data_IF_089152923154
#
_entry.id   IF_089152923154
#
_cell.length_a   1.000
_cell.length_b   1.000
_cell.length_c   1.000
_cell.angle_alpha   90.00
_cell.angle_beta   90.00
_cell.angle_gamma   90.00
#
_symmetry.space_group_name_H-M   'P 1'
#
loop_
_entity.id
_entity.type
_entity.pdbx_description
1 polymer ?
#
# COMPACT_ATOMS: atom_id res chain seq x y z
N UNK A 1 46.91 -10.03 -60.65
CA UNK A 1 46.97 -9.30 -61.43
C UNK A 1 45.81 -7.59 -61.12
N UNK A 2 46.37 -6.40 -60.38
CA UNK A 2 47.69 -5.88 -60.16
C UNK A 2 47.29 -5.10 -58.94
N UNK A 3 48.24 -4.73 -58.60
CA UNK A 3 48.73 -3.19 -57.72
C UNK A 3 48.18 -2.46 -56.50
N UNK A 4 48.34 -2.59 -55.44
CA UNK A 4 48.53 -1.53 -54.55
C UNK A 4 49.21 -0.18 -55.38
N UNK A 5 48.79 1.27 -55.08
CA UNK A 5 49.79 1.56 -53.61
C UNK A 5 48.94 2.60 -52.70
N UNK A 6 49.77 2.52 -51.42
CA UNK A 6 49.41 3.82 -50.63
C UNK A 6 50.25 4.93 -51.04
N UNK A 7 49.73 6.34 -50.37
CA UNK A 7 50.15 7.62 -50.08
C UNK A 7 48.85 8.39 -50.11
N UNK A 8 48.43 9.29 -49.54
CA UNK A 8 49.33 10.09 -48.39
C UNK A 8 48.71 10.67 -46.99
N UNK A 9 49.82 11.07 -45.69
CA UNK A 9 49.44 11.66 -44.63
C UNK A 9 48.44 13.27 -44.86
N UNK A 10 47.33 13.47 -43.74
CA UNK A 10 47.32 14.64 -43.50
C UNK A 10 46.87 14.32 -42.62
N UNK A 11 47.58 14.76 -40.80
CA UNK A 11 47.23 14.90 -39.78
C UNK A 11 45.92 16.29 -39.50
N UNK A 12 45.13 16.57 -39.00
CA UNK A 12 44.34 17.60 -38.37
C UNK A 12 43.99 17.69 -37.48
N UNK A 13 43.61 17.58 -35.96
CA UNK A 13 42.46 18.16 -35.70
C UNK A 13 41.48 17.00 -34.75
N UNK A 14 41.86 16.80 -33.74
CA UNK A 14 41.15 16.77 -32.20
C UNK A 14 39.15 16.70 -32.68
N UNK A 15 38.89 15.52 -31.41
CA UNK A 15 37.81 15.57 -30.50
C UNK A 15 36.46 14.22 -31.48
N UNK A 16 36.77 13.37 -30.94
CA UNK A 16 35.31 12.69 -30.71
C UNK A 16 35.78 11.37 -29.60
N UNK A 17 35.01 11.52 -28.56
CA UNK A 17 35.16 10.72 -27.19
C UNK A 17 34.52 9.40 -27.85
N UNK A 18 35.24 7.92 -26.83
CA UNK A 18 34.64 7.06 -27.29
C UNK A 18 33.12 6.90 -27.12
N UNK A 19 32.37 5.59 -28.10
CA UNK A 19 30.84 5.96 -28.12
C UNK A 19 30.50 4.59 -26.47
N UNK A 20 30.11 5.44 -25.52
CA UNK A 20 29.68 5.34 -24.27
C UNK A 20 28.16 5.79 -24.70
N UNK A 21 27.32 5.41 -25.89
CA UNK A 21 25.81 5.42 -25.78
C UNK A 21 25.50 5.04 -27.18
N UNK A 22 25.42 3.70 -27.35
CA UNK A 22 25.03 2.67 -28.70
C UNK A 22 24.32 1.41 -27.57
N UNK A 23 23.22 2.12 -26.82
CA UNK A 23 22.55 0.52 -25.92
C UNK A 23 21.55 0.86 -26.64
N UNK A 24 21.03 0.48 -28.15
CA UNK A 24 19.49 0.50 -28.54
C UNK A 24 18.62 0.58 -27.68
N UNK A 25 17.47 1.00 -27.82
CA UNK A 25 16.38 0.77 -26.51
C UNK A 25 15.41 -0.36 -27.35
N UNK A 26 16.37 -1.47 -27.20
CA UNK A 26 15.95 -2.93 -26.89
C UNK A 26 15.10 -3.08 -25.60
N UNK A 27 13.58 -2.99 -25.80
CA UNK A 27 12.66 -3.65 -24.93
C UNK A 27 12.85 -3.81 -23.88
N UNK A 28 13.22 -2.34 -23.36
CA UNK A 28 12.66 -2.03 -21.97
C UNK A 28 11.54 -2.18 -21.14
N UNK A 29 10.55 -2.76 -21.09
CA UNK A 29 9.66 -3.20 -20.46
C UNK A 29 9.81 -1.98 -18.91
N UNK A 30 9.37 -1.12 -18.99
CA UNK A 30 9.13 -0.27 -17.48
C UNK A 30 9.26 -0.91 -16.66
N UNK A 31 10.69 -1.15 -16.13
CA UNK A 31 10.77 -1.94 -14.47
C UNK A 31 9.77 -1.28 -14.08
N UNK A 32 9.46 -2.05 -12.79
CA UNK A 32 8.28 -1.59 -12.00
C UNK A 32 9.18 -0.89 -10.81
N UNK A 33 9.07 -0.06 -10.16
CA UNK A 33 9.35 0.79 -9.08
C UNK A 33 10.38 -0.47 -7.99
N UNK A 34 9.59 -1.25 -7.42
CA UNK A 34 9.75 -2.44 -6.54
C UNK A 34 11.28 -3.35 -7.34
N UNK A 35 11.44 -3.16 -8.54
CA UNK A 35 12.24 -3.80 -9.24
C UNK A 35 13.68 -2.86 -8.81
N UNK A 36 13.83 -1.99 -9.12
CA UNK A 36 14.65 -0.41 -9.45
C UNK A 36 14.49 -0.33 -7.87
N UNK A 37 14.38 0.03 -6.79
CA UNK A 37 14.29 0.02 -5.54
C UNK A 37 14.94 -1.32 -4.29
N UNK A 38 15.63 -0.69 -3.34
CA UNK A 38 15.57 -1.51 -2.25
C UNK A 38 14.40 -2.24 -1.62
N UNK A 39 14.56 -3.23 -0.92
CA UNK A 39 12.91 -3.58 -0.65
C UNK A 39 12.06 -3.16 0.97
N UNK A 40 13.51 -2.26 1.57
CA UNK A 40 12.79 -1.28 2.42
C UNK A 40 12.34 0.08 2.32
N UNK A 41 13.19 0.88 0.68
CA UNK A 41 12.16 1.64 0.33
C UNK A 41 10.65 1.30 -0.53
N UNK A 42 10.66 0.10 -0.92
CA UNK A 42 9.73 -0.37 -1.17
C UNK A 42 8.49 -0.44 -0.16
N UNK A 43 8.72 -1.41 0.42
CA UNK A 43 8.24 -1.37 1.76
C UNK A 43 7.60 0.20 2.69
N UNK A 44 8.25 1.08 2.72
CA UNK A 44 7.95 3.03 2.88
C UNK A 44 6.67 3.25 2.41
N UNK A 45 6.89 3.21 0.56
CA UNK A 45 6.06 3.34 -0.20
C UNK A 45 4.66 2.76 0.12
N UNK A 46 4.60 1.25 0.22
CA UNK A 46 3.89 0.69 0.35
C UNK A 46 2.71 0.93 1.99
N UNK A 47 3.72 1.08 2.78
CA UNK A 47 3.47 1.90 3.98
C UNK A 47 2.41 3.04 4.14
N UNK A 48 2.71 4.00 3.23
CA UNK A 48 1.64 5.16 2.99
C UNK A 48 0.45 5.38 2.21
N UNK A 49 0.48 3.64 2.09
CA UNK A 49 -1.16 3.24 1.16
C UNK A 49 -1.79 3.04 2.43
N UNK A 50 -3.40 3.28 2.68
CA UNK A 50 -4.40 3.09 2.88
C UNK A 50 -5.27 1.90 3.06
N UNK A 51 -5.65 0.95 3.81
CA UNK A 51 -5.93 -0.68 3.52
C UNK A 51 -6.74 -1.25 2.52
N UNK A 52 -7.39 -0.52 1.82
CA UNK A 52 -7.98 -0.39 0.37
C UNK A 52 -7.04 -0.66 -0.72
N UNK A 53 -5.86 0.53 -0.35
CA UNK A 53 -5.07 0.75 -1.35
C UNK A 53 -4.12 -0.25 -1.56
N UNK A 54 -3.35 -0.67 -0.77
CA UNK A 54 -3.02 -1.69 0.11
C UNK A 54 -3.00 -3.14 -0.41
N UNK A 55 -4.21 -3.76 0.09
CA UNK A 55 -5.13 -4.63 -0.71
C UNK A 55 -5.26 -4.74 -2.15
N UNK A 56 -4.92 -3.48 -2.72
CA UNK A 56 -5.23 -3.87 -4.49
C UNK A 56 -3.28 -3.80 -4.84
N UNK A 57 -2.68 -3.24 -4.10
CA UNK A 57 -1.48 -3.54 -4.46
C UNK A 57 -0.79 -4.88 -4.72
N UNK A 58 -1.23 -5.51 -3.24
CA UNK A 58 -1.26 -6.76 -2.99
C UNK A 58 -1.50 -8.11 -4.20
N UNK A 59 -2.85 -7.23 -4.90
CA UNK A 59 -3.41 -8.09 -6.23
C UNK A 59 -2.65 -7.98 -7.38
N UNK A 60 -2.08 -6.91 -7.57
CA UNK A 60 -0.69 -6.74 -8.77
C UNK A 60 0.27 -7.48 -9.49
N UNK A 61 0.76 -7.71 -8.34
CA UNK A 61 1.85 -8.49 -9.27
C UNK A 61 2.40 -9.68 -7.88
N UNK A 62 3.33 -10.80 -8.09
CA UNK A 62 3.65 -11.49 -6.97
C UNK A 62 4.73 -10.48 -6.44
N UNK A 63 5.25 -10.12 -6.98
CA UNK A 63 6.60 -9.14 -5.97
C UNK A 63 5.99 -8.35 -5.45
N UNK A 64 4.92 -7.62 -5.72
CA UNK A 64 4.75 -6.47 -4.62
C UNK A 64 3.53 -7.44 -3.45
N UNK A 65 2.95 -8.33 -3.96
CA UNK A 65 2.29 -9.46 -2.57
C UNK A 65 3.36 -10.10 -1.69
N UNK A 66 4.55 -10.01 -2.04
CA UNK A 66 5.44 -11.42 -1.61
C UNK A 66 6.51 -9.82 -0.44
N UNK A 67 6.39 -8.48 -0.89
CA UNK A 67 6.89 -7.72 0.10
C UNK A 67 5.92 -6.82 0.56
N UNK A 68 4.63 -6.88 0.43
CA UNK A 68 3.45 -6.26 0.92
C UNK A 68 2.75 -7.74 2.74
N UNK A 69 3.18 -8.93 1.96
CA UNK A 69 2.48 -9.94 2.91
C UNK A 69 3.87 -10.49 4.08
N UNK A 70 4.92 -10.78 3.37
CA UNK A 70 6.16 -10.61 4.36
C UNK A 70 6.53 -9.52 5.24
N UNK A 71 6.04 -8.48 5.14
CA UNK A 71 6.55 -7.62 6.28
C UNK A 71 5.44 -7.26 7.11
N UNK A 72 5.95 -7.88 7.88
CA UNK A 72 4.86 -8.07 9.01
C UNK A 72 5.17 -6.25 9.89
N UNK A 73 6.38 -5.40 9.76
CA UNK A 73 6.04 -3.88 9.83
C UNK A 73 4.83 -2.90 9.65
N UNK A 74 4.88 -3.14 8.07
CA UNK A 74 3.78 -2.64 7.22
C UNK A 74 2.40 -3.21 7.92
N UNK A 75 2.24 -4.54 8.11
CA UNK A 75 0.35 -4.89 8.96
C UNK A 75 0.70 -4.09 10.01
N UNK A 76 2.11 -4.09 11.21
CA UNK A 76 1.48 -3.24 12.67
C UNK A 76 1.20 -2.08 12.23
N UNK A 77 1.87 -1.27 11.63
CA UNK A 77 1.39 0.15 11.36
C UNK A 77 -0.17 0.16 10.68
N UNK A 78 -0.48 -0.37 10.06
CA UNK A 78 -1.75 -0.76 9.53
C UNK A 78 -3.14 -1.52 10.81
N UNK A 79 -2.46 -1.79 11.96
CA UNK A 79 -3.18 -2.18 12.62
C UNK A 79 -3.40 -1.43 13.79
N UNK A 80 -2.25 -0.37 13.80
CA UNK A 80 -2.60 1.05 14.92
C UNK A 80 -3.13 2.26 14.25
N UNK A 81 -3.49 2.08 13.21
CA UNK A 81 -4.75 3.47 12.84
C UNK A 81 -5.85 2.34 13.14
N UNK A 82 -6.33 0.90 12.82
CA UNK A 82 -7.23 0.58 13.53
C UNK A 82 -7.79 0.48 14.80
N UNK A 83 -6.50 0.61 15.82
CA UNK A 83 -5.97 0.26 16.78
C UNK A 83 -7.05 1.52 17.53
N UNK A 84 -6.97 2.60 17.00
CA UNK A 84 -7.13 4.38 17.39
C UNK A 84 -8.67 4.32 17.82
N UNK A 85 -9.44 3.31 17.20
CA UNK A 85 -11.07 3.18 16.99
C UNK A 85 -11.45 2.06 17.58
N UNK A 86 -10.42 0.48 17.04
CA UNK A 86 -10.88 -0.49 18.11
C UNK A 86 -9.77 -0.69 18.89
N UNK A 87 -9.31 -0.35 19.98
CA UNK A 87 -8.26 -0.29 20.67
C UNK A 87 -8.80 -1.61 21.27
N UNK A 88 -9.90 -1.95 22.14
CA UNK A 88 -10.31 -3.38 22.88
C UNK A 88 -10.03 -4.53 22.36
N UNK A 89 -9.96 -4.43 21.17
CA UNK A 89 -10.49 -5.63 19.90
C UNK A 89 -9.13 -5.67 19.63
N UNK A 90 -8.21 -4.76 19.13
CA UNK A 90 -6.93 -5.27 18.71
C UNK A 90 -6.03 -5.66 19.70
N UNK A 91 -6.14 -4.88 21.64
CA UNK A 91 -5.44 -5.06 22.37
C UNK A 91 -5.97 -6.07 22.58
N UNK A 92 -6.78 -7.37 22.30
CA UNK A 92 -7.43 -8.24 22.96
C UNK A 92 -6.63 -9.02 21.43
N UNK A 93 -6.94 -9.20 20.41
CA UNK A 93 -5.89 -10.13 19.01
C UNK A 93 -4.84 -10.18 19.41
N UNK A 94 -4.16 -9.05 19.97
CA UNK A 94 -2.43 -8.83 20.39
C UNK A 94 -2.55 -9.68 21.69
N UNK A 95 -2.98 -9.72 22.97
CA UNK A 95 -2.78 -10.42 23.65
C UNK A 95 -2.76 -12.34 23.38
N UNK A 96 -3.83 -12.50 22.41
CA UNK A 96 -4.44 -13.71 22.05
C UNK A 96 -3.61 -14.18 21.49
N UNK A 97 -1.89 -13.87 21.00
CA UNK A 97 -1.00 -14.07 19.76
C UNK A 97 -1.50 -14.30 18.39
N UNK A 98 -2.19 -13.37 18.34
CA UNK A 98 -2.34 -13.86 16.63
C UNK A 98 -1.39 -12.32 15.97
N UNK A 99 -1.54 -12.87 14.55
CA UNK A 99 -0.60 -11.99 14.12
C UNK A 99 -0.72 -10.41 13.81
N UNK A 100 -0.07 -9.62 12.75
CA UNK A 100 -0.60 -8.26 12.70
C UNK A 100 -1.53 -8.28 11.75
N UNK A 101 -1.25 -9.05 10.62
CA UNK A 101 -2.17 -9.49 9.25
C UNK A 101 -3.74 -9.94 10.06
N UNK A 102 -3.47 -10.99 10.83
CA UNK A 102 -5.06 -11.97 10.98
C UNK A 102 -5.35 -10.47 11.71
N UNK A 103 -5.10 -9.80 12.69
CA UNK A 103 -5.66 -8.65 13.65
C UNK A 103 -6.25 -7.98 13.07
N UNK A 104 -5.56 -7.15 12.08
CA UNK A 104 -6.41 -6.38 11.18
C UNK A 104 -7.18 -6.13 10.14
N UNK A 105 -6.92 -7.82 9.76
CA UNK A 105 -8.28 -8.33 8.83
C UNK A 105 -9.65 -8.57 9.52
N UNK A 106 -9.64 -8.93 11.04
CA UNK A 106 -10.77 -9.22 11.90
C UNK A 106 -10.92 -8.13 12.38
N UNK A 107 -10.52 -7.10 12.41
CA UNK A 107 -10.99 -5.52 12.92
C UNK A 107 -11.43 -4.82 11.93
N UNK A 108 -10.85 -4.47 10.57
CA UNK A 108 -10.67 -3.76 9.74
C UNK A 108 -12.44 -2.97 9.60
N UNK A 109 -13.25 -4.25 9.18
CA UNK A 109 -14.63 -3.79 9.06
C UNK A 109 -15.49 -3.03 9.86
N UNK A 110 -15.15 -3.40 11.35
CA UNK A 110 -15.74 -3.13 12.70
C UNK A 110 -15.37 -1.46 12.41
N UNK A 111 -14.14 -1.75 12.86
CA UNK A 111 -13.34 -0.24 12.97
C UNK A 111 -13.45 0.55 11.97
N UNK A 112 -13.74 0.35 10.71
CA UNK A 112 -14.31 1.44 9.38
C UNK A 112 -15.81 1.58 10.01
N UNK A 113 -16.30 0.77 9.99
CA UNK A 113 -17.84 1.34 10.57
C UNK A 113 -17.98 2.17 12.37
N UNK A 114 -17.73 1.47 13.00
CA UNK A 114 -17.04 2.47 14.21
C UNK A 114 -16.85 3.98 13.90
N UNK A 115 -16.01 3.78 13.37
CA UNK A 115 -15.16 5.35 13.02
C UNK A 115 -16.21 6.35 12.17
N UNK A 116 -17.18 5.80 11.07
CA UNK A 116 -17.82 6.38 10.15
C UNK A 116 -19.32 6.39 11.76
N UNK A 117 -19.32 6.06 12.18
CA UNK A 117 -20.28 6.36 13.21
C UNK A 117 -20.15 7.77 14.07
N UNK A 118 -19.08 6.87 14.65
CA UNK A 118 -18.21 8.32 15.66
C UNK A 118 -17.94 9.78 14.62
N UNK A 119 -17.93 9.95 13.59
CA UNK A 119 -17.72 10.88 12.94
C UNK A 119 -19.24 11.48 12.84
N UNK A 120 -20.53 10.96 12.85
CA UNK A 120 -21.69 11.60 12.50
C UNK A 120 -22.24 11.86 11.55
N UNK A 121 -21.12 10.39 10.94
CA UNK A 121 -21.32 10.03 9.11
C UNK A 121 -23.18 10.06 9.44
N UNK A 122 -23.60 9.17 10.19
CA UNK A 122 -25.04 8.63 10.38
C UNK A 122 -25.78 9.62 11.24
N UNK A 123 -25.33 10.64 11.70
CA UNK A 123 -26.32 11.02 12.71
C UNK A 123 -27.88 11.78 12.33
N UNK A 124 -28.13 11.45 10.83
CA UNK A 124 -28.91 12.32 10.69
C UNK A 124 -30.07 11.09 9.95
N UNK A 125 -30.02 10.62 9.72
CA UNK A 125 -30.28 8.92 9.00
C UNK A 125 -31.51 8.88 8.94
N UNK A 126 -32.59 9.29 8.00
CA UNK A 126 -34.04 8.90 8.01
C UNK A 126 -34.93 7.95 7.75
N UNK A 127 -34.12 6.77 7.20
CA UNK A 127 -34.73 5.79 6.57
C UNK A 127 -33.64 4.43 6.33
N UNK A 128 -33.86 3.09 6.34
CA UNK A 128 -33.03 2.31 6.83
C UNK A 128 -32.16 2.07 5.40
N UNK A 129 -32.70 2.30 4.39
CA UNK A 129 -32.14 2.48 2.65
C UNK A 129 -30.65 2.95 3.29
N UNK A 130 -30.68 4.22 3.75
CA UNK A 130 -29.77 4.93 3.61
C UNK A 130 -28.46 4.17 4.42
N UNK A 131 -28.76 3.01 5.21
CA UNK A 131 -27.41 2.13 5.74
C UNK A 131 -27.15 0.69 5.23
N UNK A 132 -28.44 0.70 4.27
CA UNK A 132 -28.25 -0.71 3.30
C UNK A 132 -27.53 -1.44 1.94
N UNK A 133 -26.65 -0.04 2.01
CA UNK A 133 -25.99 -0.65 0.79
C UNK A 133 -24.41 -0.62 1.13
N UNK A 134 -24.12 -0.72 2.52
CA UNK A 134 -22.99 -0.88 3.27
C UNK A 134 -22.67 -2.65 4.14
N UNK A 135 -21.38 -2.81 3.92
CA UNK A 135 -20.89 -3.79 4.46
C UNK A 135 -20.97 -3.51 5.89
N UNK A 136 -22.10 -3.96 6.80
CA UNK A 136 -22.47 -3.63 8.25
C UNK A 136 -21.43 -5.33 8.84
N UNK A 137 -21.12 -4.89 10.11
CA UNK A 137 -20.36 -5.79 11.03
C UNK A 137 -21.31 -5.89 12.14
N UNK A 138 -21.82 -7.12 12.79
CA UNK A 138 -22.32 -6.93 13.91
C UNK A 138 -21.27 -6.22 14.96
N UNK A 139 -22.11 -5.31 15.79
CA UNK A 139 -21.34 -4.55 16.90
C UNK A 139 -22.38 -5.10 18.04
N UNK A 140 -20.93 -5.44 19.27
CA UNK A 140 -21.62 -5.76 20.37
C UNK A 140 -22.23 -4.70 21.33
N UNK A 141 -22.98 -4.83 22.36
CA UNK A 141 -23.64 -3.56 23.49
C UNK A 141 -23.05 -2.84 23.85
N UNK A 142 -21.53 -2.86 23.88
CA UNK A 142 -20.35 -2.38 24.62
C UNK A 142 -20.09 -0.88 23.65
N UNK A 143 -20.02 -1.91 22.44
CA UNK A 143 -19.56 -0.53 20.82
C UNK A 143 -20.60 0.12 20.79
N UNK A 144 -22.03 -0.51 20.56
CA UNK A 144 -22.98 0.48 20.39
C UNK A 144 -23.12 1.21 21.67
N UNK A 145 -22.65 1.58 22.77
CA UNK A 145 -23.12 1.93 23.90
C UNK A 145 -22.33 3.50 23.68
N UNK A 146 -20.82 3.14 23.39
CA UNK A 146 -19.61 4.06 22.78
C UNK A 146 -20.52 4.85 21.68
N UNK A 147 -20.87 4.56 20.96
CA UNK A 147 -21.32 4.99 19.72
C UNK A 147 -22.45 6.53 20.46
N UNK A 148 -23.78 5.56 20.27
CA UNK A 148 -24.39 6.25 21.03
C UNK A 148 -24.12 7.13 22.12
N UNK A 149 -23.27 7.33 23.34
CA UNK A 149 -22.63 8.04 24.04
C UNK A 149 -21.93 9.20 23.54
N UNK A 150 -21.02 8.89 22.05
CA UNK A 150 -20.73 10.05 21.37
C UNK A 150 -22.13 10.83 20.70
N UNK A 151 -22.78 10.03 20.03
CA UNK A 151 -23.61 10.88 19.71
C UNK A 151 -24.54 11.99 20.45
N UNK A 152 -24.93 11.26 21.44
CA UNK A 152 -25.43 11.82 22.94
C UNK A 152 -24.67 13.79 23.07
N UNK A 153 -23.23 13.63 22.71
CA UNK A 153 -22.15 14.15 23.68
C UNK A 153 -22.04 15.48 22.34
N UNK A 154 -22.51 15.66 21.48
CA UNK A 154 -22.26 16.01 20.01
C UNK A 154 -23.19 17.59 19.92
#
# INVERSE_FOLDING_TARGET
>A
VCKQPLRHLNLHLRTVMPPVFLLLPGDARPQGFVDALPTEMSVKIFGELDTPSLCSAVRTCRRWRDIIEDSDQLWRTQCLSVRTVCQREVDRDRRDGLSWKVTLVRNYTRSRMKRDWLRGRYSHVRSWEELSGRKTTPLDAETWGEILQAELDR
#
